data_IF_017480618979
#
_entry.id   IF_017480618979
#
_cell.length_a   1.000
_cell.length_b   1.000
_cell.length_c   1.000
_cell.angle_alpha   90.00
_cell.angle_beta   90.00
_cell.angle_gamma   90.00
#
_symmetry.space_group_name_H-M   'P 1'
#
loop_
_entity.id
_entity.type
_entity.pdbx_description
1 polymer ?
#
# COMPACT_ATOMS: atom_id res chain seq x y z
N UNK A 1 34.45 8.52 3.95
CA UNK A 1 33.38 7.96 3.35
C UNK A 1 32.16 8.89 2.69
N UNK A 2 31.41 8.83 1.40
CA UNK A 2 30.29 9.50 1.06
C UNK A 2 29.13 9.33 1.49
N UNK A 3 28.25 10.27 2.18
CA UNK A 3 27.02 10.19 2.76
C UNK A 3 26.12 9.03 1.61
N UNK A 4 25.13 8.86 2.38
CA UNK A 4 23.87 8.61 1.57
C UNK A 4 22.83 9.61 0.60
N UNK A 5 22.52 8.85 -0.68
CA UNK A 5 22.13 10.20 -1.18
C UNK A 5 22.45 10.95 -2.42
N UNK A 6 21.66 11.44 -3.53
CA UNK A 6 22.26 12.40 -4.57
C UNK A 6 22.95 13.18 -4.29
N UNK A 7 22.24 13.94 -2.75
CA UNK A 7 22.97 15.32 -2.61
C UNK A 7 24.19 15.35 -2.04
N UNK A 8 24.54 14.17 -1.54
CA UNK A 8 25.28 13.61 -0.37
C UNK A 8 26.75 13.75 -1.32
N UNK A 9 26.89 13.50 -2.79
CA UNK A 9 27.55 13.22 -3.93
C UNK A 9 28.70 14.66 -4.23
N UNK A 10 27.80 15.79 -3.72
CA UNK A 10 28.54 16.84 -4.33
C UNK A 10 30.20 16.93 -3.83
N UNK A 11 30.60 16.08 -3.01
CA UNK A 11 32.07 16.20 -2.67
C UNK A 11 32.69 15.14 -2.90
N UNK A 12 32.12 13.93 -3.52
CA UNK A 12 32.56 12.64 -3.39
C UNK A 12 33.96 12.56 -4.18
N UNK A 13 35.21 12.57 -3.62
CA UNK A 13 36.33 12.37 -4.74
C UNK A 13 36.41 11.22 -5.65
N UNK A 14 35.72 10.17 -5.71
CA UNK A 14 36.16 9.38 -6.66
C UNK A 14 35.08 9.63 -7.67
N UNK A 15 34.06 10.30 -7.99
CA UNK A 15 32.98 10.23 -8.78
C UNK A 15 32.09 11.75 -8.98
N UNK A 16 32.42 12.34 -9.92
CA UNK A 16 31.40 13.93 -10.49
C UNK A 16 30.39 13.52 -10.14
N UNK A 17 29.62 14.04 -9.91
CA UNK A 17 27.95 13.84 -9.73
C UNK A 17 27.49 15.04 -9.80
N UNK A 18 26.36 15.50 -10.81
CA UNK A 18 26.05 16.46 -11.10
C UNK A 18 24.52 16.56 -10.02
N UNK A 19 24.22 16.95 -9.18
CA UNK A 19 23.07 16.92 -7.99
C UNK A 19 22.19 17.30 -8.40
N UNK A 20 22.01 18.46 -9.78
CA UNK A 20 21.19 18.79 -10.19
C UNK A 20 20.12 18.24 -11.01
N UNK A 21 20.16 16.98 -11.63
CA UNK A 21 20.02 16.59 -12.33
C UNK A 21 19.30 15.20 -11.72
N UNK A 22 18.59 15.21 -10.65
CA UNK A 22 18.16 13.21 -10.45
C UNK A 22 17.32 12.36 -11.24
N UNK A 23 17.21 11.53 -11.20
CA UNK A 23 16.37 10.28 -12.44
C UNK A 23 15.04 10.86 -11.61
N UNK A 24 14.30 10.81 -13.06
CA UNK A 24 12.76 11.50 -13.10
C UNK A 24 11.86 9.83 -12.74
N UNK A 25 13.02 8.71 -13.43
CA UNK A 25 11.59 7.65 -12.71
C UNK A 25 11.91 7.13 -11.19
N UNK A 26 13.01 7.71 -10.51
CA UNK A 26 13.36 7.44 -9.42
C UNK A 26 12.52 8.66 -8.44
N UNK A 27 11.88 10.01 -8.46
CA UNK A 27 11.43 10.53 -8.32
C UNK A 27 9.77 10.66 -8.53
N UNK A 28 9.25 9.75 -9.84
CA UNK A 28 7.83 8.94 -9.70
C UNK A 28 7.59 7.99 -8.33
N UNK A 29 8.32 7.00 -8.76
CA UNK A 29 8.54 6.33 -7.68
C UNK A 29 8.39 6.97 -6.23
N UNK A 30 9.74 7.79 -5.61
CA UNK A 30 9.16 8.47 -4.64
C UNK A 30 7.29 8.94 -4.45
N UNK A 31 7.13 9.75 -5.36
CA UNK A 31 5.94 10.49 -5.64
C UNK A 31 5.11 9.27 -5.30
N UNK A 32 4.77 8.00 -6.07
CA UNK A 32 4.35 7.24 -5.67
C UNK A 32 3.85 6.51 -4.03
N UNK A 33 5.44 6.41 -3.58
CA UNK A 33 5.59 5.98 -2.33
C UNK A 33 4.76 7.08 -1.54
N UNK A 34 4.81 8.50 -1.47
CA UNK A 34 4.23 9.33 -0.88
C UNK A 34 2.62 9.49 -1.13
N UNK A 35 1.82 9.02 -2.50
CA UNK A 35 0.75 9.30 -2.47
C UNK A 35 -0.16 7.68 -1.66
N UNK A 36 1.00 6.27 -1.70
CA UNK A 36 0.47 5.87 -0.93
C UNK A 36 0.36 5.94 0.38
N UNK A 37 1.54 6.11 0.74
CA UNK A 37 1.48 6.80 2.14
C UNK A 37 0.86 7.62 2.66
N UNK A 38 0.03 8.54 2.28
CA UNK A 38 -1.04 9.13 2.41
C UNK A 38 -2.24 8.64 2.79
N UNK A 39 -2.86 8.22 1.64
CA UNK A 39 -4.03 6.64 1.50
C UNK A 39 -4.01 6.03 2.91
N UNK A 40 -2.53 5.43 3.10
CA UNK A 40 -2.54 4.72 3.86
C UNK A 40 -2.89 5.51 5.40
N UNK A 41 -2.40 7.02 5.51
CA UNK A 41 -3.11 7.73 6.39
C UNK A 41 -4.18 7.98 6.73
N UNK A 42 -4.53 8.50 5.55
CA UNK A 42 -6.60 8.52 5.54
C UNK A 42 -6.90 7.23 6.28
N UNK A 43 -6.79 6.05 5.80
CA UNK A 43 -7.55 5.14 5.93
C UNK A 43 -7.33 4.40 7.47
N UNK A 44 -6.07 5.07 8.24
CA UNK A 44 -5.67 4.56 9.47
C UNK A 44 -7.02 6.01 10.34
N UNK A 45 -6.98 6.87 9.45
CA UNK A 45 -8.26 8.06 10.56
C UNK A 45 -9.01 7.86 10.01
N UNK A 46 -10.05 6.81 9.53
CA UNK A 46 -11.00 5.97 9.47
C UNK A 46 -11.65 7.01 8.27
N UNK A 47 -10.88 7.21 6.99
CA UNK A 47 -11.39 8.31 5.93
C UNK A 47 -11.59 7.33 5.13
N UNK A 48 -12.45 6.78 4.22
CA UNK A 48 -12.74 6.54 3.01
C UNK A 48 -12.05 6.85 1.92
N UNK A 49 -10.70 5.19 1.64
CA UNK A 49 -9.86 6.21 0.48
C UNK A 49 -10.09 4.32 -0.38
N UNK A 50 -10.02 4.99 -1.71
CA UNK A 50 -10.02 4.32 -3.00
C UNK A 50 -8.63 3.83 -3.29
N UNK A 51 -7.94 2.44 -3.13
CA UNK A 51 -7.12 2.25 -3.75
C UNK A 51 -7.20 1.92 -5.26
N UNK A 52 -6.03 1.80 -5.91
CA UNK A 52 -6.05 1.56 -7.30
C UNK A 52 -5.61 0.15 -6.79
N UNK A 53 -6.85 -0.86 -7.12
CA UNK A 53 -7.14 -2.28 -7.59
C UNK A 53 -6.31 -2.23 -8.69
N UNK A 54 -5.27 -2.92 -8.93
CA UNK A 54 -4.92 -2.91 -10.11
C UNK A 54 -5.79 -4.43 -10.80
N UNK A 55 -6.42 -4.00 -11.09
CA UNK A 55 -8.21 -4.86 -11.51
C UNK A 55 -8.20 -4.52 -13.12
N UNK A 56 -6.81 -4.18 -13.38
CA UNK A 56 -6.97 -4.47 -14.96
C UNK A 56 -6.43 -5.82 -15.15
N UNK A 57 -6.93 -7.15 -14.89
CA UNK A 57 -7.00 -8.29 -14.99
C UNK A 57 -8.29 -9.02 -14.74
N UNK A 58 -9.47 -8.72 -15.54
CA UNK A 58 -10.70 -9.48 -15.08
C UNK A 58 -10.94 -10.49 -14.13
N UNK A 59 -10.75 -10.42 -12.87
CA UNK A 59 -11.64 -11.11 -11.78
C UNK A 59 -12.96 -10.63 -11.55
N UNK A 60 -14.03 -10.76 -12.00
CA UNK A 60 -15.62 -10.66 -11.48
C UNK A 60 -16.03 -11.68 -10.58
N UNK A 61 -15.83 -11.34 -9.61
CA UNK A 61 -16.87 -12.19 -8.16
C UNK A 61 -17.27 -10.84 -7.35
N UNK A 62 -17.86 -10.21 -7.16
CA UNK A 62 -19.31 -9.62 -6.47
C UNK A 62 -18.94 -10.30 -5.15
N UNK A 63 -18.78 -10.21 -4.21
CA UNK A 63 -18.92 -10.60 -3.15
C UNK A 63 -19.87 -9.67 -1.97
N UNK A 64 -21.52 -10.26 -2.38
CA UNK A 64 -22.54 -10.00 -1.47
C UNK A 64 -22.76 -11.02 -1.36
N UNK A 65 -22.31 -11.40 0.24
CA UNK A 65 -22.78 -12.29 1.29
C UNK A 65 -24.11 -11.35 2.20
N UNK A 66 -25.32 -11.61 1.39
CA UNK A 66 -26.68 -10.72 1.59
C UNK A 66 -26.97 -11.66 2.46
N UNK A 67 -26.82 -11.93 4.18
CA UNK A 67 -27.80 -12.30 4.86
C UNK A 67 -29.04 -11.75 4.59
N UNK A 68 -29.54 -11.55 3.95
CA UNK A 68 -31.26 -11.39 3.48
C UNK A 68 -31.72 -12.51 4.03
N UNK A 69 -32.09 -13.23 4.87
CA UNK A 69 -33.43 -14.55 5.07
C UNK A 69 -32.87 -15.17 6.50
N UNK A 70 -33.18 -15.28 7.48
CA UNK A 70 -33.44 -16.07 8.59
C UNK A 70 -33.14 -17.60 8.22
N UNK A 71 -32.18 -18.03 8.83
CA UNK A 71 -31.18 -19.48 9.27
C UNK A 71 -29.34 -19.66 9.25
N UNK A 72 -29.01 -19.01 9.63
CA UNK A 72 -27.73 -18.98 10.19
C UNK A 72 -27.70 -20.50 11.10
N UNK A 73 -27.46 -21.79 10.66
CA UNK A 73 -27.70 -22.83 11.42
C UNK A 73 -26.59 -22.68 12.67
N UNK A 74 -26.67 -22.58 14.03
CA UNK A 74 -25.89 -23.03 14.98
C UNK A 74 -25.05 -24.34 14.89
N UNK A 75 -23.71 -24.32 14.42
CA UNK A 75 -22.75 -25.06 14.63
C UNK A 75 -22.38 -25.85 15.90
N UNK A 76 -22.27 -27.04 16.60
CA UNK A 76 -21.77 -27.89 17.75
C UNK A 76 -22.52 -27.42 19.17
N UNK A 77 -23.56 -28.40 19.37
CA UNK A 77 -23.42 -28.16 21.10
C UNK A 77 -22.66 -29.11 21.53
N UNK A 78 -21.62 -28.84 22.17
CA UNK A 78 -20.83 -29.55 23.29
C UNK A 78 -21.69 -29.71 24.10
N UNK A 79 -21.66 -31.35 24.56
CA UNK A 79 -22.15 -31.92 25.24
C UNK A 79 -21.17 -32.35 26.46
N UNK A 80 -20.67 -31.19 27.35
CA UNK A 80 -20.05 -31.82 28.33
C UNK A 80 -21.24 -32.88 29.53
N UNK A 81 -20.69 -34.51 29.48
CA UNK A 81 -20.87 -35.05 30.29
C UNK A 81 -19.77 -35.44 31.76
N UNK A 82 -20.40 -35.50 33.00
CA UNK A 82 -20.15 -34.94 33.67
C UNK A 82 -18.83 -35.75 34.42
#
# INVERSE_FOLDING_TARGET
VTGNGLASQVNNPEVEVDITKPDMLIRQQIMALRVMTNKLKNAYSGNDVDFIDISEESSGEESGSGCELQQCSPEFEFNATE
#
